data_IF_961135095061
#
_entry.id   IF_961135095061
#
_cell.length_a   1.000
_cell.length_b   1.000
_cell.length_c   1.000
_cell.angle_alpha   90.00
_cell.angle_beta   90.00
_cell.angle_gamma   90.00
#
_symmetry.space_group_name_H-M   'P 1'
#
loop_
_entity.id
_entity.type
_entity.pdbx_description
1 polymer ?
#
# COMPACT_ATOMS: atom_id res chain seq x y z
N UNK A 1 -5.30 -26.47 37.16
CA UNK A 1 -3.94 -26.32 37.85
C UNK A 1 -3.20 -27.14 36.98
N UNK A 2 -2.07 -26.87 36.15
CA UNK A 2 -1.10 -27.12 35.13
C UNK A 2 -0.28 -25.63 34.57
N UNK A 3 -0.43 -24.37 34.86
CA UNK A 3 0.21 -23.26 34.09
C UNK A 3 1.89 -23.95 33.88
N UNK A 4 1.91 -24.66 33.00
CA UNK A 4 3.68 -25.11 32.86
C UNK A 4 4.72 -23.53 31.97
N UNK A 5 5.49 -23.50 32.97
CA UNK A 5 5.93 -22.68 33.02
C UNK A 5 7.05 -22.35 31.49
N UNK A 6 6.76 -20.77 30.99
CA UNK A 6 6.89 -20.46 29.64
C UNK A 6 8.85 -20.63 30.16
N UNK A 7 9.46 -21.84 30.25
CA UNK A 7 10.86 -21.61 30.15
C UNK A 7 11.29 -20.62 28.84
N UNK A 8 12.30 -19.69 29.42
CA UNK A 8 12.70 -18.57 27.49
C UNK A 8 14.27 -19.25 27.36
N UNK A 9 13.89 -20.33 25.96
CA UNK A 9 15.12 -20.68 25.96
C UNK A 9 16.20 -19.44 25.37
N UNK A 10 17.54 -19.65 26.29
CA UNK A 10 18.51 -18.94 25.74
C UNK A 10 18.79 -19.09 24.27
N UNK A 11 18.10 -18.10 23.69
CA UNK A 11 17.78 -17.70 22.10
C UNK A 11 19.71 -18.03 21.76
N UNK A 12 20.50 -19.29 21.36
CA UNK A 12 21.49 -19.18 21.06
C UNK A 12 21.89 -19.22 19.37
N UNK A 13 22.28 -18.57 18.70
CA UNK A 13 22.56 -18.73 17.50
C UNK A 13 22.51 -19.67 16.46
N UNK A 14 23.01 -20.76 17.17
CA UNK A 14 23.19 -22.33 16.80
C UNK A 14 21.87 -23.03 16.23
N UNK A 15 20.67 -22.34 17.31
CA UNK A 15 19.05 -22.89 17.61
C UNK A 15 18.43 -21.77 16.83
N UNK A 16 18.61 -20.76 15.96
CA UNK A 16 18.04 -20.01 15.39
C UNK A 16 18.83 -20.35 13.71
N UNK A 17 19.90 -21.43 13.85
CA UNK A 17 20.31 -21.60 12.59
C UNK A 17 19.62 -22.84 12.32
N UNK A 18 19.33 -23.67 13.43
CA UNK A 18 19.07 -24.76 13.05
C UNK A 18 17.52 -24.67 13.25
N UNK A 19 16.64 -23.90 13.50
CA UNK A 19 15.44 -23.51 13.00
C UNK A 19 15.26 -22.65 11.45
N UNK A 20 16.17 -22.09 11.12
CA UNK A 20 15.76 -21.53 10.23
C UNK A 20 16.53 -22.28 8.89
N UNK A 21 17.73 -23.55 9.20
CA UNK A 21 17.69 -24.75 8.51
C UNK A 21 16.76 -25.61 7.93
N UNK A 22 15.49 -25.61 9.07
CA UNK A 22 14.00 -26.46 9.12
C UNK A 22 13.16 -25.19 8.31
N UNK A 23 13.31 -24.16 8.21
CA UNK A 23 12.23 -23.38 7.67
C UNK A 23 12.34 -23.68 5.27
N UNK A 24 13.03 -23.94 4.98
CA UNK A 24 12.95 -24.35 3.50
C UNK A 24 12.19 -25.11 2.99
N UNK A 25 12.46 -26.32 3.42
CA UNK A 25 11.38 -27.64 3.22
C UNK A 25 9.85 -27.27 3.60
N UNK A 26 9.72 -26.54 4.60
CA UNK A 26 8.32 -25.58 5.12
C UNK A 26 7.62 -24.80 4.22
N UNK A 27 8.40 -23.75 3.96
CA UNK A 27 8.05 -22.39 2.99
C UNK A 27 7.84 -23.48 1.57
N UNK A 28 8.64 -24.35 1.10
CA UNK A 28 7.92 -25.39 -0.17
C UNK A 28 7.26 -26.06 -0.69
N UNK A 29 6.93 -26.66 0.78
CA UNK A 29 4.94 -27.20 0.76
C UNK A 29 4.06 -26.39 0.91
N UNK A 30 4.37 -25.26 1.11
CA UNK A 30 3.20 -24.39 1.40
C UNK A 30 3.03 -23.64 -0.01
N UNK A 31 4.23 -23.31 -0.93
CA UNK A 31 4.01 -22.13 -1.90
C UNK A 31 3.06 -22.56 -2.86
N UNK A 32 2.45 -23.94 -3.07
CA UNK A 32 2.01 -24.44 -3.87
C UNK A 32 1.02 -25.24 -3.63
N UNK A 33 0.14 -24.91 -1.92
CA UNK A 33 -1.14 -25.00 -1.73
C UNK A 33 -1.81 -23.81 -2.15
N UNK A 34 -3.03 -24.43 -2.95
CA UNK A 34 -4.81 -23.58 -3.25
C UNK A 34 -5.27 -23.80 -2.28
N UNK A 35 -5.47 -22.46 -1.47
CA UNK A 35 -6.60 -22.23 -0.44
C UNK A 35 -8.14 -22.45 -1.45
N UNK A 36 -8.69 -22.87 -0.83
CA UNK A 36 -10.28 -23.01 -1.32
C UNK A 36 -10.88 -21.83 -0.35
N UNK A 37 -11.98 -21.12 -1.10
CA UNK A 37 -12.56 -19.57 -0.82
C UNK A 37 -13.18 -19.72 0.11
N UNK A 38 -13.79 -20.94 1.05
CA UNK A 38 -14.64 -21.32 2.25
C UNK A 38 -13.24 -21.66 3.30
N UNK A 39 -12.04 -22.24 2.71
CA UNK A 39 -11.11 -21.87 3.80
C UNK A 39 -10.58 -20.78 4.25
N UNK A 40 -9.91 -19.76 2.81
CA UNK A 40 -9.84 -18.27 3.21
C UNK A 40 -11.14 -17.45 4.49
N UNK A 41 -12.24 -17.71 4.36
CA UNK A 41 -13.27 -17.12 4.52
C UNK A 41 -13.47 -17.50 6.65
N UNK A 42 -13.10 -18.78 6.22
CA UNK A 42 -13.01 -19.38 7.72
C UNK A 42 -12.22 -19.03 8.17
N UNK A 43 -10.81 -18.61 7.99
CA UNK A 43 -9.57 -18.65 8.18
C UNK A 43 -9.63 -16.79 8.80
N UNK A 44 -10.11 -15.88 8.08
CA UNK A 44 -10.07 -14.73 7.85
C UNK A 44 -10.80 -14.06 9.18
N UNK A 45 -12.09 -14.91 9.13
CA UNK A 45 -13.22 -14.98 9.99
C UNK A 45 -12.99 -15.19 11.32
N UNK A 46 -11.84 -16.15 11.81
CA UNK A 46 -11.53 -16.61 13.10
C UNK A 46 -10.67 -15.49 13.18
N UNK A 47 -9.35 -15.26 12.69
CA UNK A 47 -8.34 -13.91 12.61
C UNK A 47 -8.89 -12.83 13.02
N UNK A 48 -9.76 -12.34 12.60
CA UNK A 48 -10.62 -11.04 12.98
C UNK A 48 -11.09 -11.17 13.92
N UNK A 49 -11.12 -12.24 14.93
CA UNK A 49 -11.70 -12.09 16.74
C UNK A 49 -12.45 -11.71 17.05
N UNK A 50 -13.37 -11.37 16.53
CA UNK A 50 -14.58 -10.25 16.45
C UNK A 50 -15.60 -10.43 15.69
N UNK A 51 -17.39 -11.03 16.20
CA UNK A 51 -18.57 -10.81 15.52
C UNK A 51 -18.78 -9.39 15.24
N UNK A 52 -18.23 -8.50 13.89
CA UNK A 52 -18.33 -7.64 13.85
C UNK A 52 -19.92 -7.17 13.30
N UNK A 53 -20.66 -6.31 14.63
CA UNK A 53 -22.05 -5.93 14.31
C UNK A 53 -21.79 -4.79 12.41
N UNK A 54 -22.84 -5.50 11.33
CA UNK A 54 -22.43 -4.73 10.37
C UNK A 54 -22.86 -3.53 10.35
N UNK A 55 -22.78 -2.48 10.23
CA UNK A 55 -23.46 -1.09 10.70
C UNK A 55 -23.16 -0.55 9.39
N UNK A 56 -22.41 -0.59 8.29
CA UNK A 56 -22.24 -0.10 7.20
C UNK A 56 -22.80 -0.04 6.17
N UNK A 57 -23.57 1.00 5.94
CA UNK A 57 -24.48 1.08 4.54
C UNK A 57 -23.93 1.80 3.22
N UNK A 58 -24.92 1.04 2.06
CA UNK A 58 -24.64 1.01 0.85
C UNK A 58 -23.59 2.50 0.81
N UNK A 59 -24.19 3.94 0.88
CA UNK A 59 -24.16 5.16 1.23
C UNK A 59 -23.01 5.40 2.03
N UNK A 60 -22.12 4.95 3.27
CA UNK A 60 -20.97 4.69 3.75
C UNK A 60 -19.94 3.96 2.87
N UNK A 61 -20.38 3.16 2.24
CA UNK A 61 -19.79 2.13 1.40
C UNK A 61 -19.32 3.24 -0.07
N UNK A 62 -20.45 3.82 -0.54
CA UNK A 62 -19.65 4.38 -1.77
C UNK A 62 -19.24 6.05 -0.95
N UNK A 63 -18.95 6.33 0.01
CA UNK A 63 -18.55 7.53 0.21
C UNK A 63 -16.92 7.22 1.11
N UNK A 64 -16.61 6.02 1.53
CA UNK A 64 -15.61 5.33 1.67
C UNK A 64 -15.00 5.38 0.38
N UNK A 65 -15.10 4.72 -0.83
CA UNK A 65 -14.80 4.10 -2.48
C UNK A 65 -14.57 5.76 -2.60
N UNK A 66 -15.30 7.03 -2.90
CA UNK A 66 -14.75 8.12 -3.40
C UNK A 66 -13.81 8.87 -2.43
N UNK A 67 -13.89 8.72 -1.26
CA UNK A 67 -12.34 9.47 -0.12
C UNK A 67 -11.96 8.43 -0.68
N UNK A 68 -11.34 7.26 -0.74
CA UNK A 68 -10.60 6.93 -0.89
C UNK A 68 -9.51 6.37 -2.26
N UNK A 69 -10.58 7.20 -3.32
CA UNK A 69 -9.93 7.74 -4.49
C UNK A 69 -9.54 9.00 -5.11
N UNK A 70 -10.02 10.26 -3.95
CA UNK A 70 -9.67 11.26 -4.32
C UNK A 70 -8.77 11.92 -3.34
N UNK A 71 -7.47 11.77 -4.09
CA UNK A 71 -6.24 11.83 -2.97
C UNK A 71 -5.69 13.03 -3.50
N UNK A 72 -4.07 13.60 -2.92
CA UNK A 72 -3.71 14.47 -3.35
C UNK A 72 -3.39 14.90 -4.80
N UNK A 73 -2.65 13.15 -5.26
CA UNK A 73 -1.91 13.26 -6.57
C UNK A 73 -3.28 14.05 -8.07
N UNK A 74 -4.65 13.89 -7.66
CA UNK A 74 -5.06 14.71 -8.73
C UNK A 74 -5.16 16.12 -8.94
N UNK A 75 -5.21 16.65 -7.59
CA UNK A 75 -4.78 18.15 -7.25
C UNK A 75 -3.67 18.62 -8.55
N UNK A 76 -2.49 18.34 -7.85
CA UNK A 76 -1.19 18.33 -8.54
C UNK A 76 -0.91 18.10 -10.18
N UNK A 77 -1.15 16.76 -10.09
CA UNK A 77 -0.54 16.05 -11.37
C UNK A 77 -1.95 16.55 -12.50
N UNK A 78 -3.12 16.76 -12.37
CA UNK A 78 -4.13 17.74 -13.10
C UNK A 78 -3.78 18.82 -13.92
N UNK A 79 -3.05 19.80 -12.88
CA UNK A 79 -2.67 21.15 -12.92
C UNK A 79 -1.16 21.06 -14.08
N UNK A 80 0.02 20.12 -14.10
CA UNK A 80 1.43 19.53 -14.74
C UNK A 80 0.52 18.91 -15.73
N UNK A 81 0.16 18.36 -15.94
CA UNK A 81 -0.72 17.73 -17.11
C UNK A 81 -1.20 18.77 -17.93
N UNK A 82 -2.39 19.52 -17.46
CA UNK A 82 -2.69 20.11 -18.31
C UNK A 82 -1.87 21.46 -19.04
N UNK A 83 -1.08 21.77 -17.86
CA UNK A 83 -0.09 23.00 -18.36
C UNK A 83 0.51 22.82 -19.73
N UNK A 84 1.43 21.16 -19.08
CA UNK A 84 2.43 20.99 -20.01
C UNK A 84 2.52 19.85 -21.78
N UNK A 85 0.98 19.32 -21.27
CA UNK A 85 0.94 18.29 -22.32
C UNK A 85 -0.53 18.72 -23.11
N UNK A 86 -1.50 18.42 -22.34
CA UNK A 86 -2.71 17.91 -23.04
C UNK A 86 -3.70 19.48 -23.51
N UNK A 87 -3.15 20.84 -22.24
CA UNK A 87 -3.66 21.76 -22.72
C UNK A 87 -5.70 21.32 -22.29
N UNK A 88 -6.62 21.87 -22.86
CA UNK A 88 -8.06 22.07 -23.06
C UNK A 88 -8.42 20.31 -22.65
N UNK A 89 -7.59 19.68 -23.78
CA UNK A 89 -7.52 18.49 -24.55
C UNK A 89 -8.00 17.34 -22.90
N UNK A 90 -7.26 17.84 -21.96
CA UNK A 90 -6.98 16.73 -20.70
C UNK A 90 -8.42 16.30 -20.40
N UNK A 91 -9.75 16.60 -20.76
CA UNK A 91 -10.93 16.25 -20.38
C UNK A 91 -11.21 14.99 -21.24
N UNK A 92 -10.63 15.10 -22.18
CA UNK A 92 -11.12 14.08 -23.32
C UNK A 92 -9.80 12.95 -22.91
N UNK A 93 -9.16 12.99 -22.32
CA UNK A 93 -7.94 11.77 -21.89
C UNK A 93 -8.74 11.33 -19.87
N UNK A 94 -9.31 12.43 -19.52
CA UNK A 94 -10.46 11.79 -18.53
C UNK A 94 -11.49 11.25 -18.71
N UNK A 95 -12.45 10.73 -19.42
CA UNK A 95 -13.42 10.25 -20.01
C UNK A 95 -12.79 8.66 -20.78
N UNK A 96 -11.69 8.90 -21.13
CA UNK A 96 -10.94 7.41 -21.88
C UNK A 96 -10.91 6.64 -20.29
N UNK A 97 -9.79 7.56 -19.37
CA UNK A 97 -9.39 6.93 -18.50
C UNK A 97 -10.42 6.07 -17.56
N UNK A 98 -11.97 6.81 -17.66
CA UNK A 98 -12.80 6.75 -16.72
C UNK A 98 -13.80 5.47 -17.27
N UNK A 99 -13.98 5.79 -18.74
CA UNK A 99 -14.44 4.04 -19.17
C UNK A 99 -13.43 3.13 -19.11
N UNK A 100 -12.12 3.10 -18.77
CA UNK A 100 -11.16 1.63 -19.23
C UNK A 100 -11.54 1.48 -17.14
N UNK A 101 -11.80 2.36 -16.17
CA UNK A 101 -11.51 2.27 -14.80
C UNK A 101 -13.23 1.57 -14.61
N UNK A 102 -14.15 1.83 -15.47
CA UNK A 102 -15.65 1.33 -15.32
C UNK A 102 -15.81 -0.30 -15.80
N UNK A 103 -15.13 -0.25 -16.95
CA UNK A 103 -14.55 -1.81 -17.33
C UNK A 103 -14.09 -2.80 -15.92
N UNK A 104 -12.87 -1.76 -15.66
CA UNK A 104 -12.43 -2.80 -14.70
C UNK A 104 -13.42 -3.04 -13.21
N UNK A 105 -14.05 -1.89 -12.91
CA UNK A 105 -14.88 -2.05 -11.52
C UNK A 105 -16.13 -3.33 -12.16
N UNK A 106 -16.55 -3.14 -12.92
CA UNK A 106 -17.23 -4.51 -13.35
C UNK A 106 -16.57 -5.59 -13.25
N UNK A 107 -15.49 -6.11 -13.76
CA UNK A 107 -15.01 -6.93 -13.22
C UNK A 107 -14.50 -7.65 -11.87
N UNK A 108 -14.38 -6.45 -10.83
CA UNK A 108 -13.78 -6.76 -9.84
C UNK A 108 -14.86 -6.75 -8.92
N UNK A 109 -16.50 -6.26 -9.48
CA UNK A 109 -17.68 -5.99 -8.83
C UNK A 109 -18.33 -7.74 -8.98
N UNK A 110 -17.78 -8.50 -9.91
CA UNK A 110 -18.40 -10.60 -10.17
C UNK A 110 -17.07 -10.75 -8.94
N UNK A 111 -16.17 -10.48 -8.95
CA UNK A 111 -15.33 -11.39 -8.14
C UNK A 111 -15.50 -11.19 -6.42
N UNK A 112 -16.31 -9.31 -6.15
CA UNK A 112 -16.61 -9.32 -5.03
C UNK A 112 -17.98 -9.43 -4.96
N UNK A 113 -18.93 -10.08 -5.48
CA UNK A 113 -20.07 -10.92 -4.97
C UNK A 113 -19.34 -12.29 -4.91
N UNK A 114 -19.09 -13.11 -5.25
CA UNK A 114 -18.79 -14.38 -5.54
C UNK A 114 -17.62 -15.09 -4.82
N UNK A 115 -17.06 -13.68 -4.19
CA UNK A 115 -15.77 -14.12 -2.58
C UNK A 115 -16.19 -12.53 -1.56
N UNK A 116 -17.39 -12.81 -0.98
CA UNK A 116 -17.12 -11.72 0.30
C UNK A 116 -16.42 -11.92 1.51
N UNK A 117 -14.93 -11.61 0.92
CA UNK A 117 -14.30 -11.72 1.90
C UNK A 117 -13.39 -10.24 2.66
N UNK A 118 -13.14 -10.34 3.59
CA UNK A 118 -12.30 -9.10 3.62
C UNK A 118 -11.03 -9.54 3.48
N UNK A 119 -10.55 -9.20 2.50
CA UNK A 119 -9.32 -9.53 1.99
C UNK A 119 -8.38 -8.88 0.47
N UNK A 120 -10.12 -8.36 0.20
CA UNK A 120 -9.30 -7.18 -1.37
C UNK A 120 -8.67 -8.13 -2.46
N UNK A 121 -8.29 -7.28 -3.04
CA UNK A 121 -7.55 -7.68 -4.60
C UNK A 121 -6.53 -8.90 -3.87
N UNK A 122 -5.52 -8.73 -3.26
CA UNK A 122 -4.76 -9.54 -2.60
C UNK A 122 -5.65 -11.58 -2.44
N UNK A 123 -6.59 -11.26 -1.79
CA UNK A 123 -6.98 -12.66 -1.26
C UNK A 123 -7.67 -12.76 -2.89
N UNK A 124 -8.40 -12.38 -4.08
CA UNK A 124 -8.58 -13.01 -4.90
C UNK A 124 -7.69 -13.47 -5.92
N UNK A 125 -5.97 -12.87 -5.68
CA UNK A 125 -5.24 -13.59 -6.50
C UNK A 125 -4.89 -14.74 -5.82
N UNK A 126 -4.72 -15.23 -4.41
CA UNK A 126 -4.59 -16.08 -4.02
C UNK A 126 -5.17 -17.41 -4.10
N UNK A 127 -6.71 -17.13 -3.97
CA UNK A 127 -7.64 -18.18 -4.49
C UNK A 127 -7.52 -18.36 -5.81
N UNK A 128 -7.23 -17.27 -7.01
CA UNK A 128 -7.49 -18.29 -8.51
C UNK A 128 -6.14 -18.71 -8.77
N UNK A 129 -4.85 -18.06 -8.55
CA UNK A 129 -3.68 -18.23 -8.72
C UNK A 129 -2.51 -18.98 -7.94
N UNK A 130 -3.30 -19.02 -6.45
CA UNK A 130 -2.36 -19.91 -5.64
C UNK A 130 -1.71 -18.97 -4.65
N UNK A 131 -1.02 -19.51 -3.63
CA UNK A 131 0.07 -18.69 -2.64
C UNK A 131 1.41 -18.17 -3.34
N UNK A 132 1.81 -18.70 -4.87
CA UNK A 132 3.13 -17.66 -5.21
C UNK A 132 2.86 -16.65 -5.98
N UNK A 133 1.58 -16.83 -6.68
CA UNK A 133 1.40 -15.08 -7.33
C UNK A 133 0.61 -14.71 -6.02
N UNK A 134 -0.04 -15.06 -5.35
CA UNK A 134 -0.44 -14.06 -3.95
C UNK A 134 0.79 -13.41 -3.33
N UNK A 135 1.87 -13.88 -3.26
CA UNK A 135 3.18 -13.25 -2.90
C UNK A 135 2.81 -12.26 -3.73
N UNK A 136 3.53 -12.24 -4.75
CA UNK A 136 4.27 -11.70 -5.82
C UNK A 136 2.78 -10.20 -5.94
N UNK A 137 1.25 -10.50 -5.65
CA UNK A 137 0.42 -9.56 -5.74
C UNK A 137 0.24 -8.84 -4.55
N UNK A 138 0.63 -9.68 -3.19
CA UNK A 138 0.79 -8.74 -1.84
C UNK A 138 2.07 -8.01 -2.01
N UNK A 139 3.26 -8.22 -2.27
CA UNK A 139 4.62 -7.65 -2.50
C UNK A 139 3.94 -6.43 -2.87
N UNK A 140 3.46 -6.61 -4.71
CA UNK A 140 2.98 -5.16 -5.20
C UNK A 140 1.87 -4.42 -4.56
N UNK A 141 1.20 -4.74 -4.35
CA UNK A 141 -0.03 -3.92 -3.16
C UNK A 141 1.01 -3.14 -1.75
N UNK A 142 1.26 -4.13 -1.60
CA UNK A 142 2.56 -3.40 -0.27
C UNK A 142 3.38 -2.54 -0.95
N UNK A 143 3.79 -2.43 -2.18
CA UNK A 143 4.83 -1.57 -2.16
C UNK A 143 3.91 -0.31 -2.94
N UNK A 144 2.84 -0.74 -3.84
CA UNK A 144 1.87 0.80 -4.37
C UNK A 144 1.22 1.57 -3.24
N UNK A 145 1.30 0.41 -1.64
CA UNK A 145 0.53 1.89 -0.60
C UNK A 145 2.15 2.63 -0.31
N UNK A 146 2.74 1.95 -0.15
CA UNK A 146 4.25 2.63 0.13
C UNK A 146 4.59 4.08 -0.66
N UNK A 147 4.33 3.56 -1.74
CA UNK A 147 4.66 4.81 -3.06
C UNK A 147 3.18 6.01 -2.72
N UNK A 148 2.06 5.25 -3.11
CA UNK A 148 0.81 6.04 -2.52
C UNK A 148 1.37 6.93 -1.51
N UNK A 149 1.63 6.35 -0.31
CA UNK A 149 1.56 7.24 1.07
C UNK A 149 2.54 8.41 0.96
N UNK A 150 3.77 7.99 0.29
CA UNK A 150 5.03 9.60 -0.01
C UNK A 150 4.59 10.12 -0.92
N UNK A 151 4.07 10.01 -1.87
CA UNK A 151 3.26 10.97 -2.67
C UNK A 151 2.84 11.83 -2.45
N UNK A 152 1.64 11.23 -1.22
CA UNK A 152 0.71 12.10 -0.55
C UNK A 152 1.35 12.80 0.26
N UNK A 153 2.66 12.55 1.29
CA UNK A 153 3.32 13.03 2.14
C UNK A 153 4.11 14.37 1.50
N UNK A 154 4.46 14.21 0.17
CA UNK A 154 5.27 15.47 -0.99
C UNK A 154 4.31 16.33 -1.14
N UNK A 155 3.53 15.93 -1.68
CA UNK A 155 1.65 16.83 -2.25
C UNK A 155 1.49 17.40 -1.28
N UNK A 156 1.19 16.89 0.50
CA UNK A 156 0.96 17.64 1.03
C UNK A 156 2.04 18.88 1.65
N UNK A 157 3.33 18.55 1.64
CA UNK A 157 3.87 19.23 2.16
C UNK A 157 4.56 20.73 1.31
N UNK A 158 4.27 20.20 -0.05
CA UNK A 158 4.24 21.44 -1.06
C UNK A 158 3.17 22.37 -0.77
N UNK A 159 1.61 21.81 -0.76
CA UNK A 159 0.52 22.88 -0.43
C UNK A 159 0.92 23.65 0.85
N UNK A 160 1.42 22.44 2.01
CA UNK A 160 1.35 23.27 3.01
C UNK A 160 2.51 24.71 3.54
N UNK A 161 3.40 24.32 2.59
CA UNK A 161 4.86 25.64 2.16
C UNK A 161 4.37 26.91 1.46
N UNK A 162 3.19 26.68 0.64
CA UNK A 162 2.36 27.60 -0.25
C UNK A 162 1.51 28.13 0.75
N UNK A 163 0.78 27.41 1.66
CA UNK A 163 -0.16 28.05 2.59
C UNK A 163 0.68 28.82 3.67
N UNK A 164 1.60 28.72 3.96
CA UNK A 164 2.94 29.54 4.74
C UNK A 164 3.42 30.88 4.31
N UNK A 165 3.54 30.97 3.01
CA UNK A 165 3.83 32.10 2.30
C UNK A 165 5.44 31.93 2.04
N UNK A 166 6.25 30.90 2.13
CA UNK A 166 7.23 30.40 1.40
C UNK A 166 7.17 30.01 0.26
N UNK A 167 7.19 30.53 -0.90
CA UNK A 167 7.66 30.42 -2.30
C UNK A 167 8.80 29.49 -2.64
N UNK A 168 9.28 29.18 -1.72
CA UNK A 168 10.73 28.62 -2.29
C UNK A 168 10.33 26.88 -1.74
N UNK A 169 10.25 25.80 -3.40
CA UNK A 169 9.54 24.74 -2.92
C UNK A 169 10.82 23.96 -2.77
N UNK A 170 12.23 24.38 -1.82
CA UNK A 170 13.26 23.94 -1.53
C UNK A 170 13.38 23.76 0.22
N UNK A 171 12.71 24.83 0.61
CA UNK A 171 12.63 25.30 2.16
C UNK A 171 12.62 23.97 3.14
N UNK A 172 11.82 23.11 2.75
CA UNK A 172 11.37 22.48 4.00
C UNK A 172 11.93 20.76 3.22
N UNK A 173 12.52 20.79 2.14
CA UNK A 173 12.63 19.38 1.74
C UNK A 173 14.36 19.07 1.54
N UNK A 174 13.84 17.61 1.90
CA UNK A 174 15.51 16.74 2.73
C UNK A 174 15.99 16.31 1.17
N UNK A 175 16.97 17.22 0.75
CA UNK A 175 17.44 16.79 -0.59
C UNK A 175 18.47 15.20 0.09
N UNK A 176 18.33 13.89 -0.61
CA UNK A 176 19.78 13.18 -0.50
C UNK A 176 19.57 13.08 -1.92
N UNK A 177 21.05 13.64 -1.74
CA UNK A 177 22.23 13.68 -3.10
C UNK A 177 22.46 11.91 -3.27
N UNK A 178 21.98 10.89 -4.20
CA UNK A 178 22.44 10.20 -4.87
C UNK A 178 21.94 9.86 -6.49
N UNK A 179 23.02 9.84 -7.04
CA UNK A 179 23.46 9.67 -8.17
C UNK A 179 22.92 8.24 -9.01
N UNK A 180 21.89 9.36 -10.53
CA UNK A 180 21.20 8.70 -11.69
C UNK A 180 20.42 7.75 -11.48
N UNK A 181 19.11 8.39 -12.48
CA UNK A 181 17.66 7.64 -12.90
C UNK A 181 17.18 6.39 -12.09
N UNK A 182 17.52 5.98 -11.20
CA UNK A 182 16.48 5.15 -10.05
C UNK A 182 15.78 5.41 -9.10
N UNK A 183 16.16 7.06 -8.70
CA UNK A 183 15.51 7.65 -7.86
C UNK A 183 13.86 8.11 -7.42
N UNK A 184 13.27 7.86 -8.50
CA UNK A 184 11.71 8.34 -8.56
C UNK A 184 11.14 6.88 -7.96
N UNK A 185 11.49 5.63 -7.67
CA UNK A 185 10.99 4.59 -7.35
C UNK A 185 11.45 4.07 -6.01
N UNK A 186 12.12 4.60 -5.25
CA UNK A 186 12.38 3.96 -3.91
C UNK A 186 12.80 4.91 -3.11
N UNK A 187 12.70 6.52 -3.37
CA UNK A 187 12.66 7.22 -1.60
C UNK A 187 11.35 7.68 -1.06
N UNK A 188 11.17 6.25 -0.11
CA UNK A 188 9.80 6.08 0.29
C UNK A 188 10.03 5.09 1.15
N UNK A 189 11.03 4.11 0.95
CA UNK A 189 10.94 3.02 2.13
C UNK A 189 12.30 3.64 2.98
N UNK A 190 12.66 4.44 2.49
CA UNK A 190 14.33 5.36 4.24
C UNK A 190 13.89 6.23 5.02
N UNK A 191 12.36 7.01 4.46
CA UNK A 191 11.69 8.08 5.45
C UNK A 191 11.12 8.08 6.30
N UNK A 192 11.00 6.73 6.76
CA UNK A 192 10.28 6.14 7.51
C UNK A 192 10.89 5.54 8.65
N UNK A 193 12.45 5.32 8.85
CA UNK A 193 13.61 4.58 8.91
C UNK A 193 14.44 5.91 9.82
N UNK A 194 14.53 7.10 9.52
CA UNK A 194 15.33 7.72 9.94
C UNK A 194 14.54 9.47 10.53
N UNK A 195 14.42 8.53 11.42
CA UNK A 195 13.79 9.50 12.58
C UNK A 195 15.07 10.64 13.34
N UNK A 196 15.99 10.84 12.63
CA UNK A 196 16.70 11.96 13.50
C UNK A 196 16.61 13.44 12.56
N UNK A 197 15.53 14.52 13.23
CA UNK A 197 15.40 15.29 12.74
C UNK A 197 16.81 16.23 12.93
N UNK A 198 17.59 16.30 11.87
CA UNK A 198 18.79 17.86 12.00
C UNK A 198 18.43 18.37 10.86
N UNK A 199 17.28 19.88 11.57
CA UNK A 199 16.79 21.13 10.56
C UNK A 199 18.56 21.48 10.59
N UNK A 200 19.18 21.65 9.16
CA UNK A 200 20.43 23.06 9.18
C UNK A 200 19.90 24.09 8.26
N UNK A 201 19.70 24.97 9.32
CA UNK A 201 19.27 25.88 8.75
C UNK A 201 20.67 26.64 7.84
N UNK A 202 20.36 26.72 6.75
CA UNK A 202 21.50 27.37 5.78
C UNK A 202 21.13 29.14 6.05
N UNK A 203 22.25 29.68 6.95
CA UNK A 203 22.03 31.15 7.13
C UNK A 203 22.73 31.67 5.69
N UNK A 204 21.73 32.84 5.60
CA UNK A 204 21.66 34.24 4.00
C UNK A 204 23.39 34.20 3.99
N UNK A 205 23.99 34.70 3.00
CA UNK A 205 24.92 35.70 2.86
C UNK A 205 24.79 36.81 3.12
#
# INVERSE_FOLDING_TARGET
>A
MATTPLARPHLSFSTILHFLSQTPHRLRRRMFVTWSPDQELNQVRQRSGADMKRKLEWYDLVALGVAGMLGAGVFVTTGRVAHNVSGPAVFISYIIAGVSALLSSMCYTEFSVEMPVAGGAFSYLRVTFGEFVGYFGGANILMEYVLSNAAVARTFTEYLSHAFGVDDPKSWRVYSSCHTMYCYRFDIAVSSAAGVLTVRRRAPL
#
